data_IF_547155033759
#
_entry.id   IF_547155033759
#
_cell.length_a   1.000
_cell.length_b   1.000
_cell.length_c   1.000
_cell.angle_alpha   90.00
_cell.angle_beta   90.00
_cell.angle_gamma   90.00
#
_symmetry.space_group_name_H-M   'P 1'
#
loop_
_entity.id
_entity.type
_entity.pdbx_description
1 polymer ?
#
# COMPACT_ATOMS: atom_id res chain seq x y z
N UNK A 1 76.78 39.03 15.93
CA UNK A 1 75.66 39.48 14.93
C UNK A 1 75.34 38.77 13.98
N UNK A 2 74.15 38.14 13.40
CA UNK A 2 73.06 37.85 13.61
C UNK A 2 73.17 36.24 13.12
N UNK A 3 72.50 35.27 13.99
CA UNK A 3 72.26 34.28 13.60
C UNK A 3 70.70 34.16 13.08
N UNK A 4 70.58 33.72 12.33
CA UNK A 4 69.14 33.53 11.23
C UNK A 4 68.74 32.29 11.66
N UNK A 5 67.59 32.19 12.34
CA UNK A 5 66.84 30.85 11.99
C UNK A 5 65.73 30.81 11.06
N UNK A 6 66.08 29.72 10.80
CA UNK A 6 64.83 29.23 9.87
C UNK A 6 63.72 28.77 10.83
N UNK A 7 62.15 28.84 10.42
CA UNK A 7 61.04 28.36 10.53
C UNK A 7 60.43 27.48 10.15
N UNK A 8 60.60 26.07 10.14
CA UNK A 8 59.91 25.47 9.73
C UNK A 8 58.27 25.55 10.37
N UNK A 9 57.43 25.38 9.20
CA UNK A 9 56.18 25.83 9.36
C UNK A 9 55.88 23.92 9.39
N UNK A 10 55.18 23.64 10.46
CA UNK A 10 54.87 22.00 10.52
C UNK A 10 52.79 22.56 10.11
N UNK A 11 52.46 22.11 8.72
CA UNK A 11 51.54 21.89 8.77
C UNK A 11 50.81 20.82 9.19
N UNK A 12 49.79 20.75 10.41
CA UNK A 12 48.85 19.53 10.87
C UNK A 12 47.80 19.43 9.90
N UNK A 13 47.76 18.59 9.22
CA UNK A 13 45.97 17.87 8.51
C UNK A 13 45.41 17.52 9.84
N UNK A 14 44.78 18.34 10.20
CA UNK A 14 43.35 17.94 11.22
C UNK A 14 42.72 16.70 10.29
N UNK A 15 42.65 15.33 10.49
CA UNK A 15 41.76 14.61 10.13
C UNK A 15 40.32 14.40 11.34
N UNK A 16 39.53 14.94 10.36
CA UNK A 16 37.87 15.09 11.02
C UNK A 16 37.85 13.82 10.76
N UNK A 17 37.24 12.95 12.51
CA UNK A 17 36.89 11.92 12.76
C UNK A 17 35.04 11.67 12.39
N UNK A 18 34.68 10.92 11.64
CA UNK A 18 33.24 11.15 11.36
C UNK A 18 32.24 11.22 10.25
N UNK A 19 32.71 11.56 9.49
CA UNK A 19 31.05 11.73 8.84
C UNK A 19 29.97 10.02 9.11
N UNK A 20 30.01 10.13 10.24
CA UNK A 20 28.61 9.04 10.01
C UNK A 20 27.91 8.98 8.66
N UNK A 21 27.66 7.97 7.93
CA UNK A 21 26.74 8.43 7.10
C UNK A 21 25.42 7.68 7.81
N UNK A 22 24.25 8.96 8.02
CA UNK A 22 23.17 8.47 8.36
C UNK A 22 22.86 7.17 7.57
N UNK A 23 22.62 6.12 8.49
CA UNK A 23 22.13 5.34 7.94
C UNK A 23 20.77 5.56 7.24
N UNK A 24 20.02 5.68 6.25
CA UNK A 24 19.33 5.45 5.67
C UNK A 24 18.09 4.71 6.49
N UNK A 25 17.24 5.74 7.15
CA UNK A 25 15.86 4.91 7.76
C UNK A 25 15.95 4.27 7.50
N UNK A 26 15.02 2.67 7.86
CA UNK A 26 13.86 2.15 7.61
C UNK A 26 12.88 2.65 6.54
N UNK A 27 12.48 2.59 5.53
CA UNK A 27 11.43 2.94 4.76
C UNK A 27 9.96 2.50 5.15
N UNK A 28 9.86 1.56 6.09
CA UNK A 28 8.69 0.92 6.64
C UNK A 28 7.95 0.82 5.33
N UNK A 29 7.86 -0.15 4.32
CA UNK A 29 7.23 -0.41 3.57
C UNK A 29 7.10 -1.66 3.59
N UNK A 30 5.25 -1.37 3.33
CA UNK A 30 4.35 -2.76 3.42
C UNK A 30 3.92 -3.19 2.44
N UNK A 31 3.21 -4.79 2.51
CA UNK A 31 2.74 -5.18 1.28
C UNK A 31 0.91 -5.01 1.63
N UNK A 32 0.46 -4.45 0.37
CA UNK A 32 -0.62 -4.99 0.25
C UNK A 32 -1.39 -5.60 -1.03
N UNK A 33 -2.01 -7.25 -0.47
CA UNK A 33 -2.08 -7.94 -1.49
C UNK A 33 -3.82 -7.91 -2.01
N UNK A 34 -3.98 -7.47 -3.11
CA UNK A 34 -5.55 -8.04 -3.58
C UNK A 34 -5.81 -9.63 -3.46
N UNK A 35 -6.31 -10.02 -2.32
CA UNK A 35 -6.50 -11.56 -1.97
C UNK A 35 -7.69 -11.73 -2.52
N UNK A 36 -7.79 -11.89 -4.07
CA UNK A 36 -9.33 -12.48 -4.74
C UNK A 36 -9.32 -13.50 -4.99
N UNK A 37 -9.21 -14.82 -3.86
CA UNK A 37 -9.27 -16.06 -3.28
C UNK A 37 -10.02 -16.24 -2.22
N UNK A 38 -10.95 -17.45 -2.25
CA UNK A 38 -11.56 -17.39 -0.84
C UNK A 38 -11.02 -18.43 0.16
N UNK A 39 -11.12 -17.97 1.41
CA UNK A 39 -10.79 -19.02 2.49
C UNK A 39 -11.20 -19.83 2.55
N UNK A 40 -11.16 -21.14 3.34
CA UNK A 40 -9.64 -21.59 3.37
C UNK A 40 -9.01 -21.65 2.07
N UNK A 41 -7.77 -21.44 1.98
CA UNK A 41 -6.96 -21.45 0.10
C UNK A 41 -4.99 -21.44 1.16
N UNK A 42 -4.71 -22.09 0.06
CA UNK A 42 -2.91 -22.37 0.22
C UNK A 42 -2.77 -20.29 -0.20
N UNK A 43 -3.20 -19.72 -0.62
CA UNK A 43 -2.84 -18.64 -0.37
C UNK A 43 -2.91 -17.33 0.85
N UNK A 44 -3.81 -17.93 1.27
CA UNK A 44 -4.53 -17.24 2.63
C UNK A 44 -3.43 -17.81 3.77
N UNK A 45 -3.30 -18.90 3.58
CA UNK A 45 -2.16 -19.50 4.74
C UNK A 45 -0.60 -18.94 4.57
N UNK A 46 -0.56 -18.80 3.43
CA UNK A 46 0.63 -17.76 2.80
C UNK A 46 0.72 -16.16 3.42
N UNK A 47 -0.09 -15.90 3.10
CA UNK A 47 -0.33 -14.30 3.79
C UNK A 47 -0.16 -14.33 5.40
N UNK A 48 -0.46 -15.26 5.80
CA UNK A 48 -0.97 -15.18 7.27
C UNK A 48 0.37 -15.65 7.94
N UNK A 49 1.35 -16.24 7.04
CA UNK A 49 2.38 -17.02 7.53
C UNK A 49 3.55 -16.05 7.70
N UNK A 50 3.48 -15.09 6.29
CA UNK A 50 4.00 -14.00 6.62
C UNK A 50 3.71 -13.13 7.52
N UNK A 51 2.71 -12.49 7.37
CA UNK A 51 2.20 -11.42 8.17
C UNK A 51 3.00 -11.99 9.61
N UNK A 52 3.12 -13.04 9.94
CA UNK A 52 4.09 -13.14 11.55
C UNK A 52 5.49 -12.87 11.17
N UNK A 53 6.14 -12.92 10.57
CA UNK A 53 7.04 -12.36 10.43
C UNK A 53 7.58 -11.10 9.72
N UNK A 54 6.62 -10.05 9.57
CA UNK A 54 6.61 -8.36 9.60
C UNK A 54 5.65 -7.86 9.95
N UNK A 55 5.42 -8.00 11.01
CA UNK A 55 4.27 -7.45 12.60
C UNK A 55 3.73 -5.83 11.89
N UNK A 56 2.82 -5.81 11.50
CA UNK A 56 1.96 -4.54 10.81
C UNK A 56 2.57 -4.26 9.28
N UNK A 57 2.96 -4.85 8.86
CA UNK A 57 3.49 -4.61 7.12
C UNK A 57 2.74 -4.96 6.31
N UNK A 58 1.53 -6.37 6.78
CA UNK A 58 1.35 -7.21 5.66
C UNK A 58 -0.48 -6.69 5.48
N UNK A 59 -0.98 -6.89 4.41
CA UNK A 59 -2.25 -6.32 4.70
C UNK A 59 -2.87 -7.24 3.39
N UNK A 60 -4.06 -7.74 3.72
CA UNK A 60 -4.85 -8.24 2.32
C UNK A 60 -6.04 -7.33 2.45
N UNK A 61 -6.82 -7.37 1.01
CA UNK A 61 -7.97 -6.40 0.69
C UNK A 61 -8.76 -8.07 0.34
N UNK A 62 -9.96 -8.31 0.94
CA UNK A 62 -10.68 -9.25 0.86
C UNK A 62 -12.04 -8.92 0.11
N UNK A 63 -12.22 -9.70 -1.15
CA UNK A 63 -12.98 -9.34 -1.70
C UNK A 63 -13.58 -10.66 -2.15
N UNK A 64 -15.16 -11.43 -1.51
CA UNK A 64 -15.84 -12.48 -1.82
C UNK A 64 -16.59 -12.44 -3.36
N UNK A 65 -17.15 -11.07 -3.42
CA UNK A 65 -18.06 -11.14 -4.84
C UNK A 65 -18.47 -9.54 -4.64
N UNK A 66 -17.48 -8.68 -4.94
CA UNK A 66 -17.26 -7.56 -4.85
C UNK A 66 -17.74 -6.57 -4.00
N UNK A 67 -17.25 -6.98 -2.76
CA UNK A 67 -18.06 -6.94 -1.47
C UNK A 67 -17.91 -8.29 -0.59
N UNK A 68 -18.41 -8.27 0.63
CA UNK A 68 -18.53 -9.53 1.38
C UNK A 68 -19.32 -10.40 1.11
N UNK A 69 -19.99 -10.32 0.21
CA UNK A 69 -20.72 -11.34 0.26
C UNK A 69 -22.53 -11.14 0.90
N UNK A 70 -23.25 -11.89 -0.15
CA UNK A 70 -24.69 -11.95 0.39
C UNK A 70 -25.20 -12.14 2.29
N UNK A 71 -24.04 -12.79 3.17
CA UNK A 71 -23.99 -13.22 4.40
C UNK A 71 -22.83 -13.44 4.84
N UNK A 72 -22.73 -13.28 6.35
CA UNK A 72 -21.52 -13.74 7.56
C UNK A 72 -20.96 -15.08 6.65
N UNK A 73 -19.92 -15.25 6.46
CA UNK A 73 -18.82 -16.51 6.22
C UNK A 73 -17.84 -16.53 7.12
N UNK A 74 -17.54 -18.20 7.82
CA UNK A 74 -16.98 -18.32 8.85
C UNK A 74 -15.87 -18.30 8.66
N UNK A 75 -15.28 -18.45 7.17
CA UNK A 75 -13.83 -19.01 6.21
C UNK A 75 -13.23 -17.50 6.52
N UNK A 76 -14.13 -16.68 5.89
CA UNK A 76 -13.33 -15.82 6.35
C UNK A 76 -12.83 -14.78 7.28
N UNK A 77 -14.40 -14.73 8.52
CA UNK A 77 -13.74 -14.70 9.49
C UNK A 77 -12.97 -15.26 10.54
N UNK A 78 -12.34 -16.57 9.92
CA UNK A 78 -11.04 -17.24 10.39
C UNK A 78 -10.49 -16.23 9.92
N UNK A 79 -9.85 -16.90 8.40
CA UNK A 79 -8.81 -15.73 8.24
C UNK A 79 -8.44 -14.11 8.48
N UNK A 80 -9.87 -13.44 8.92
CA UNK A 80 -9.49 -12.25 9.26
C UNK A 80 -9.00 -12.43 10.41
N UNK A 81 -9.59 -12.95 12.35
CA UNK A 81 -8.81 -13.36 12.91
C UNK A 81 -7.55 -14.61 13.00
N UNK A 82 -6.72 -14.80 11.97
CA UNK A 82 -5.58 -15.55 11.98
C UNK A 82 -4.24 -13.99 11.57
N UNK A 83 -4.87 -13.58 10.44
CA UNK A 83 -4.40 -12.43 9.98
C UNK A 83 -4.33 -11.47 10.98
N UNK A 84 -4.61 -11.49 12.30
CA UNK A 84 -4.78 -10.44 13.49
C UNK A 84 -3.62 -10.35 14.46
N UNK A 85 -3.79 -12.28 14.65
CA UNK A 85 -3.48 -12.87 15.20
C UNK A 85 -1.76 -12.68 15.03
N UNK A 86 -1.41 -12.78 14.10
CA UNK A 86 -0.69 -12.82 12.95
C UNK A 86 0.32 -11.31 12.15
N UNK A 87 -0.30 -10.52 13.52
CA UNK A 87 -0.35 -8.66 13.35
C UNK A 87 -0.07 -8.34 11.51
N UNK A 88 -1.07 -9.18 10.74
CA UNK A 88 -1.42 -8.64 9.37
C UNK A 88 -2.70 -7.74 9.86
N UNK A 89 -3.46 -7.47 8.67
CA UNK A 89 -4.66 -6.31 8.29
C UNK A 89 -5.55 -6.74 6.99
N UNK A 90 -6.47 -6.65 7.61
CA UNK A 90 -7.25 -7.17 6.53
C UNK A 90 -8.30 -5.86 6.45
N UNK A 91 -8.42 -5.86 5.12
CA UNK A 91 -9.69 -4.48 4.73
C UNK A 91 -10.53 -4.95 3.57
N UNK A 92 -11.59 -4.09 3.60
CA UNK A 92 -13.31 -5.26 3.07
C UNK A 92 -12.83 -3.82 1.78
N UNK A 93 -13.18 -4.75 0.25
CA UNK A 93 -13.38 -4.22 -0.61
C UNK A 93 -14.60 -3.80 -0.83
N UNK A 94 -15.12 -2.21 -1.69
CA UNK A 94 -16.15 -1.65 -2.32
C UNK A 94 -15.88 -1.23 -3.57
N UNK A 95 -16.66 -1.30 -4.70
CA UNK A 95 -16.91 -0.96 -5.75
C UNK A 95 -17.40 0.42 -6.11
N UNK A 96 -16.92 1.31 -6.49
CA UNK A 96 -17.35 2.71 -6.63
C UNK A 96 -17.89 3.23 -7.67
N UNK A 97 -17.83 2.09 -8.89
CA UNK A 97 -18.08 2.06 -10.15
C UNK A 97 -17.85 3.73 -10.77
N UNK A 98 -16.60 4.02 -10.57
CA UNK A 98 -15.93 5.93 -11.35
C UNK A 98 -16.87 6.78 -10.47
N UNK A 99 -17.17 6.30 -9.38
CA UNK A 99 -17.90 7.66 -8.86
C UNK A 99 -19.72 7.53 -8.81
N UNK A 100 -20.01 6.63 -9.77
CA UNK A 100 -21.14 6.46 -10.64
C UNK A 100 -22.29 5.29 -9.72
N UNK A 101 -21.57 4.81 -8.50
CA UNK A 101 -22.68 4.05 -8.04
C UNK A 101 -22.71 5.04 -6.42
N UNK A 102 -24.53 4.89 -6.22
CA UNK A 102 -24.90 6.03 -5.42
C UNK A 102 -24.38 5.71 -4.11
N UNK A 103 -23.95 6.78 -3.16
CA UNK A 103 -23.42 6.74 -2.15
C UNK A 103 -24.32 5.65 -1.07
N UNK A 104 -25.36 5.78 -1.37
CA UNK A 104 -25.90 4.80 -0.19
C UNK A 104 -26.21 3.21 -0.74
N UNK A 105 -25.75 2.88 -1.79
CA UNK A 105 -25.13 1.74 -2.30
C UNK A 105 -23.82 1.28 -1.92
N UNK A 106 -22.50 2.11 -1.99
CA UNK A 106 -21.70 1.88 -1.94
C UNK A 106 -21.43 1.84 -0.05
N UNK A 107 -22.12 2.81 1.03
CA UNK A 107 -22.35 2.54 1.89
C UNK A 107 -23.25 1.45 2.64
N UNK A 108 -23.88 0.53 2.31
CA UNK A 108 -24.51 -0.68 2.47
C UNK A 108 -23.54 -1.73 1.99
N UNK A 109 -22.14 -1.56 1.25
CA UNK A 109 -21.91 -2.51 0.79
C UNK A 109 -20.02 -2.52 2.44
N UNK A 110 -20.15 -1.59 2.45
CA UNK A 110 -19.31 -1.36 3.97
C UNK A 110 -20.23 -1.75 5.16
N UNK A 111 -21.41 -1.34 5.07
CA UNK A 111 -22.12 -1.45 6.61
C UNK A 111 -22.22 -3.30 6.63
N UNK A 112 -22.50 -3.74 5.48
CA UNK A 112 -22.36 -5.26 5.33
C UNK A 112 -20.90 -5.66 5.76
N UNK A 113 -19.60 -5.38 5.55
CA UNK A 113 -18.19 -5.10 5.85
C UNK A 113 -18.43 -5.14 7.47
N UNK A 114 -18.65 -4.38 8.08
CA UNK A 114 -18.95 -4.58 9.36
C UNK A 114 -19.57 -4.82 10.16
N UNK A 115 -21.16 -5.74 9.76
CA UNK A 115 -22.12 -6.27 10.12
C UNK A 115 -21.48 -7.82 10.05
N UNK A 116 -20.47 -8.57 9.11
CA UNK A 116 -20.74 -9.57 9.21
C UNK A 116 -18.96 -9.61 10.07
N UNK A 117 -17.89 -8.69 9.90
CA UNK A 117 -16.77 -8.99 10.29
C UNK A 117 -16.34 -7.90 10.74
N UNK A 118 -16.83 -7.18 12.09
CA UNK A 118 -17.02 -6.06 12.74
C UNK A 118 -15.22 -5.78 13.11
N UNK A 119 -14.31 -6.84 13.05
CA UNK A 119 -13.00 -6.68 13.10
C UNK A 119 -12.20 -6.08 12.34
N UNK A 120 -12.63 -6.01 10.52
CA UNK A 120 -11.55 -5.52 9.76
C UNK A 120 -11.23 -4.11 10.25
N UNK A 121 -9.89 -3.37 9.43
CA UNK A 121 -9.25 -3.04 9.60
C UNK A 121 -9.21 -1.55 8.47
N UNK A 122 -10.37 -1.61 7.90
CA UNK A 122 -10.93 -0.24 6.88
C UNK A 122 -11.11 -1.17 5.65
N UNK A 123 -11.49 -0.21 4.34
CA UNK A 123 -12.00 -0.14 3.19
C UNK A 123 -11.12 0.02 2.30
N UNK A 124 -11.35 -0.87 1.21
CA UNK A 124 -10.30 -0.29 -0.25
C UNK A 124 -11.76 -0.09 -0.94
N UNK A 125 -11.71 1.28 -1.45
CA UNK A 125 -12.35 1.76 -2.58
C UNK A 125 -12.04 2.00 -4.07
N UNK A 126 -12.74 1.07 -4.62
CA UNK A 126 -11.91 0.53 -6.07
C UNK A 126 -12.99 1.13 -7.35
N UNK A 127 -12.57 1.36 -8.02
CA UNK A 127 -13.20 1.65 -9.47
C UNK A 127 -13.21 2.98 -9.42
N UNK A 128 -12.38 3.35 -8.84
CA UNK A 128 -12.10 5.21 -8.13
C UNK A 128 -11.92 6.05 -9.96
N UNK A 129 -12.59 6.88 -9.67
CA UNK A 129 -12.86 8.15 -11.47
C UNK A 129 -11.30 8.77 -10.75
N UNK A 130 -10.75 9.11 -12.10
CA UNK A 130 -9.00 9.74 -12.26
C UNK A 130 -9.42 11.44 -12.38
N UNK A 131 -10.10 12.03 -13.14
CA UNK A 131 -10.55 12.99 -13.26
C UNK A 131 -11.47 14.17 -12.25
N UNK A 132 -10.90 15.20 -11.83
CA UNK A 132 -11.74 15.93 -11.09
C UNK A 132 -13.31 15.63 -10.97
N UNK A 133 -14.36 15.64 -9.83
CA UNK A 133 -15.22 16.04 -9.92
C UNK A 133 -16.31 14.92 -9.22
N UNK A 134 -15.85 14.11 -8.74
CA UNK A 134 -16.27 13.18 -7.47
C UNK A 134 -15.46 13.33 -5.89
N UNK A 135 -14.87 14.54 -6.09
CA UNK A 135 -14.10 15.14 -4.38
C UNK A 135 -15.47 14.69 -3.29
N UNK A 136 -16.59 15.41 -3.48
CA UNK A 136 -16.99 15.21 -2.46
C UNK A 136 -17.59 13.87 -2.35
N UNK A 137 -17.75 13.39 -3.10
CA UNK A 137 -18.54 11.93 -3.03
C UNK A 137 -17.79 10.84 -2.46
N UNK A 138 -16.24 10.81 -2.60
CA UNK A 138 -15.46 10.00 -2.00
C UNK A 138 -15.07 10.36 -0.80
N UNK A 139 -15.01 11.87 -0.51
CA UNK A 139 -15.03 12.45 0.61
C UNK A 139 -15.91 12.26 2.04
N UNK A 140 -17.44 12.08 1.41
CA UNK A 140 -18.47 11.45 1.71
C UNK A 140 -18.47 10.02 2.34
N UNK A 141 -17.54 8.95 1.59
CA UNK A 141 -17.37 7.66 1.70
C UNK A 141 -16.26 7.52 2.90
N UNK A 142 -15.12 8.64 2.89
CA UNK A 142 -13.98 8.32 3.79
C UNK A 142 -14.55 8.69 5.34
N UNK A 143 -15.50 9.64 5.07
CA UNK A 143 -15.84 10.32 6.34
C UNK A 143 -17.10 8.99 6.75
N UNK A 144 -17.27 8.65 6.22
CA UNK A 144 -18.64 6.88 6.91
C UNK A 144 -17.94 6.02 6.85
N UNK A 145 -16.50 6.03 6.45
CA UNK A 145 -16.00 4.53 6.80
C UNK A 145 -15.03 5.21 8.03
N UNK A 146 -14.52 6.78 8.61
CA UNK A 146 -14.03 6.61 10.16
C UNK A 146 -15.16 6.90 10.77
N UNK A 147 -16.44 6.93 10.54
CA UNK A 147 -17.26 7.08 11.56
C UNK A 147 -17.76 5.73 12.22
N UNK A 148 -17.49 5.03 11.65
CA UNK A 148 -17.54 3.11 11.75
C UNK A 148 -16.34 2.74 12.49
N UNK A 149 -15.47 3.61 12.24
CA UNK A 149 -14.11 3.16 13.39
C UNK A 149 -13.10 4.06 13.08
N UNK A 150 -12.67 4.89 13.83
CA UNK A 150 -11.65 6.22 13.88
C UNK A 150 -10.34 5.85 13.31
N UNK A 151 -10.41 4.55 13.68
CA UNK A 151 -8.66 3.63 13.35
C UNK A 151 -8.61 3.50 11.81
N UNK A 152 -9.82 2.96 10.98
CA UNK A 152 -9.91 2.33 9.84
C UNK A 152 -9.41 3.08 8.75
N UNK A 153 -8.29 2.03 8.27
CA UNK A 153 -7.93 2.90 6.73
C UNK A 153 -8.50 2.86 5.86
N UNK A 154 -8.58 3.73 5.70
CA UNK A 154 -9.09 3.84 3.68
C UNK A 154 -8.15 3.74 2.73
N UNK A 155 -8.19 3.71 1.83
CA UNK A 155 -7.42 3.11 0.45
C UNK A 155 -8.34 3.08 -0.52
N UNK A 156 -7.84 4.20 -1.73
CA UNK A 156 -8.35 4.49 -2.68
C UNK A 156 -7.55 3.86 -3.75
N UNK A 157 -8.61 3.17 -5.00
CA UNK A 157 -7.67 2.83 -6.08
C UNK A 157 -8.59 3.15 -7.33
N UNK A 158 -7.58 4.53 -8.26
CA UNK A 158 -8.00 4.94 -9.40
C UNK A 158 -7.59 3.94 -10.29
N UNK A 159 -6.53 2.38 -10.10
CA UNK A 159 -5.67 2.05 -11.55
C UNK A 159 -4.73 2.73 -12.27
N UNK A 160 -4.68 4.17 -11.52
CA UNK A 160 -3.61 4.71 -12.51
C UNK A 160 -3.31 6.39 -11.81
N UNK A 161 -2.19 6.52 -12.11
CA UNK A 161 -2.08 8.11 -12.14
C UNK A 161 -3.62 9.20 -11.93
N UNK A 162 -3.63 9.51 -10.86
CA UNK A 162 -4.54 10.86 -10.48
C UNK A 162 -4.54 11.97 -10.01
N UNK A 163 -5.90 13.14 -9.75
CA UNK A 163 -5.13 13.75 -9.47
C UNK A 163 -4.95 13.84 -7.86
N UNK A 164 -4.11 15.06 -7.31
CA UNK A 164 -3.86 15.15 -6.09
C UNK A 164 -5.15 15.49 -4.93
N UNK A 165 -6.36 16.27 -5.59
CA UNK A 165 -7.75 16.00 -4.67
C UNK A 165 -8.52 15.27 -4.51
N UNK A 166 -7.86 13.89 -4.69
CA UNK A 166 -8.06 12.33 -4.24
C UNK A 166 -7.53 11.63 -3.51
N UNK A 167 -6.80 12.28 -2.88
CA UNK A 167 -5.74 12.15 -1.52
C UNK A 167 -6.31 13.27 -0.61
N UNK A 168 -6.22 14.43 -1.21
CA UNK A 168 -6.20 15.91 -0.22
C UNK A 168 -7.08 16.81 -0.86
N UNK A 169 -8.84 17.19 0.01
CA UNK A 169 -9.91 18.24 -0.88
C UNK A 169 -9.94 18.89 -0.03
N UNK A 170 -10.04 20.19 0.06
CA UNK A 170 -10.17 21.41 0.69
C UNK A 170 -9.63 21.31 2.11
N UNK A 171 -8.54 20.72 2.07
CA UNK A 171 -7.71 20.70 3.35
C UNK A 171 -8.23 19.52 4.36
N UNK A 172 -8.70 18.47 4.04
CA UNK A 172 -9.46 17.32 4.18
C UNK A 172 -8.73 15.85 3.55
N UNK A 173 -8.59 14.76 4.02
CA UNK A 173 -9.03 13.52 3.63
C UNK A 173 -9.81 13.03 3.07
N UNK A 174 -9.36 12.41 1.41
CA UNK A 174 -10.51 11.79 0.39
C UNK A 174 -10.06 10.15 0.79
N UNK A 175 -8.91 9.89 1.14
CA UNK A 175 -8.15 8.68 1.09
C UNK A 175 -6.96 8.69 1.89
N UNK A 176 -6.55 7.69 2.91
CA UNK A 176 -5.47 7.52 3.41
C UNK A 176 -4.11 6.74 2.46
N UNK A 177 -4.16 6.20 1.72
CA UNK A 177 -3.47 5.70 0.80
C UNK A 177 -4.10 5.44 -0.04
N UNK A 178 -3.71 5.89 -1.56
CA UNK A 178 -4.28 5.74 -3.26
C UNK A 178 -3.48 5.36 -4.02
N UNK A 179 -3.50 4.63 -4.91
CA UNK A 179 -3.05 3.89 -5.94
C UNK A 179 -2.49 5.34 -6.65
N UNK A 180 -1.59 4.58 -7.63
CA UNK A 180 -0.28 5.60 -8.36
C UNK A 180 -0.24 4.85 -9.51
N UNK A 181 -0.63 3.70 -9.33
CA UNK A 181 0.18 2.35 -10.79
C UNK A 181 -0.33 1.06 -10.49
N UNK A 182 -1.35 0.68 -10.93
CA UNK A 182 -1.96 -0.78 -11.63
C UNK A 182 -1.77 -1.05 -12.73
N UNK A 183 -0.69 -1.59 -13.75
CA UNK A 183 -0.86 -2.23 -14.81
C UNK A 183 0.39 -3.41 -14.86
N UNK A 184 0.17 -4.08 -15.94
CA UNK A 184 1.41 -4.95 -16.47
C UNK A 184 2.70 -4.20 -16.95
N UNK A 185 2.70 -2.89 -17.88
CA UNK A 185 3.63 -2.23 -18.65
C UNK A 185 3.99 -0.70 -18.15
N UNK A 186 5.28 -0.92 -18.67
CA UNK A 186 5.27 0.50 -18.21
C UNK A 186 5.78 1.26 -16.79
N UNK A 187 6.44 0.06 -15.95
CA UNK A 187 6.49 0.28 -14.48
C UNK A 187 7.55 1.11 -14.40
N UNK A 188 9.09 0.29 -15.08
CA UNK A 188 10.23 1.05 -15.07
C UNK A 188 10.74 1.98 -15.67
N UNK A 189 9.66 2.73 -15.99
CA UNK A 189 9.52 4.04 -16.60
C UNK A 189 8.74 5.13 -16.62
N UNK A 190 7.71 4.41 -15.57
CA UNK A 190 6.70 4.94 -14.88
C UNK A 190 7.40 6.23 -13.84
N UNK A 191 6.67 7.19 -14.01
CA UNK A 191 7.40 8.47 -13.40
C UNK A 191 5.72 8.96 -12.10
N UNK A 192 5.88 9.08 -11.20
CA UNK A 192 4.85 9.62 -10.38
C UNK A 192 4.53 11.12 -10.46
N UNK A 193 3.46 11.44 -10.64
CA UNK A 193 2.74 12.72 -10.37
C UNK A 193 3.31 13.35 -9.38
N UNK A 194 3.70 14.71 -9.96
CA UNK A 194 5.18 15.86 -9.60
C UNK A 194 4.55 16.11 -7.68
N UNK A 195 2.73 16.46 -7.43
CA UNK A 195 2.09 16.76 -6.34
C UNK A 195 2.04 15.70 -5.20
N UNK A 196 2.59 14.44 -5.64
CA UNK A 196 2.85 12.70 -4.84
C UNK A 196 4.12 13.34 -3.63
N UNK A 197 5.09 14.34 -4.49
CA UNK A 197 6.37 14.78 -3.35
C UNK A 197 5.85 15.42 -2.49
N UNK A 198 4.63 15.73 -1.94
CA UNK A 198 4.37 16.75 -1.65
C UNK A 198 4.04 16.18 0.21
N UNK A 199 3.78 14.74 -0.31
CA UNK A 199 3.14 13.86 0.83
C UNK A 199 3.85 12.72 1.38
N UNK A 200 3.67 12.26 2.35
CA UNK A 200 4.58 11.11 2.91
C UNK A 200 4.67 9.33 1.95
N UNK A 201 5.59 8.53 1.94
CA UNK A 201 5.17 7.42 1.05
C UNK A 201 4.20 6.65 1.28
N UNK A 202 3.86 6.97 2.79
CA UNK A 202 2.67 5.55 3.11
C UNK A 202 1.02 6.01 2.29
N UNK A 203 1.44 7.15 1.72
CA UNK A 203 -0.01 7.48 1.32
C UNK A 203 0.02 7.12 0.05
N UNK A 204 1.02 6.25 -1.01
CA UNK A 204 1.32 5.72 -2.07
C UNK A 204 1.23 4.40 -2.05
N UNK A 205 0.39 4.07 -2.75
CA UNK A 205 0.58 2.25 -3.30
C UNK A 205 0.61 2.17 -4.93
N UNK A 206 1.61 0.32 -5.46
CA UNK A 206 1.56 0.53 -6.79
C UNK A 206 1.07 -1.56 -6.46
N UNK A 207 0.51 -1.73 -7.95
CA UNK A 207 -0.04 -2.60 -7.82
C UNK A 207 1.06 -3.28 -9.43
N UNK A 208 2.34 -3.00 -9.55
CA UNK A 208 2.79 -3.86 -10.95
C UNK A 208 2.60 -5.72 -10.94
N UNK A 209 1.81 -6.10 -12.21
CA UNK A 209 1.10 -6.97 -12.50
C UNK A 209 2.13 -7.55 -13.84
N UNK A 210 2.01 -8.96 -14.48
CA UNK A 210 2.86 -9.53 -14.72
C UNK A 210 4.34 -9.27 -14.48
N UNK A 211 4.80 -8.98 -13.38
CA UNK A 211 6.18 -9.14 -12.84
C UNK A 211 6.74 -10.46 -12.59
N UNK A 212 8.02 -10.58 -13.56
CA UNK A 212 8.68 -12.04 -13.76
C UNK A 212 9.41 -12.36 -12.23
N UNK A 213 9.61 -13.47 -12.13
CA UNK A 213 10.56 -14.06 -11.14
C UNK A 213 12.07 -12.96 -10.83
N UNK A 214 13.06 -12.73 -12.00
CA UNK A 214 13.74 -11.74 -12.12
C UNK A 214 13.41 -10.19 -11.80
N UNK A 215 12.35 -10.14 -12.18
CA UNK A 215 11.74 -8.56 -11.86
C UNK A 215 11.44 -7.87 -10.56
N UNK A 216 10.70 -9.42 -9.43
CA UNK A 216 9.99 -8.45 -8.40
C UNK A 216 11.31 -7.25 -7.87
N UNK A 217 12.26 -7.54 -7.76
CA UNK A 217 13.41 -7.07 -6.75
C UNK A 217 13.28 -5.86 -6.90
N UNK A 218 13.76 -5.45 -8.10
CA UNK A 218 13.79 -4.45 -8.80
C UNK A 218 12.60 -3.03 -9.18
N UNK A 219 11.27 -3.90 -8.95
CA UNK A 219 10.29 -3.44 -8.83
C UNK A 219 10.12 -2.51 -7.13
N UNK A 220 10.23 -3.17 -6.44
CA UNK A 220 10.39 -3.03 -4.79
C UNK A 220 11.47 -1.63 -4.66
N UNK A 221 12.99 -1.57 -5.25
CA UNK A 221 13.44 -0.71 -5.35
C UNK A 221 13.39 0.07 -6.12
N UNK A 222 12.75 0.35 -6.78
CA UNK A 222 12.15 1.25 -8.08
C UNK A 222 10.90 2.18 -7.29
N UNK A 223 9.54 1.19 -6.78
CA UNK A 223 8.85 1.92 -5.94
C UNK A 223 9.34 2.81 -4.31
N UNK A 224 10.15 2.00 -3.97
CA UNK A 224 10.91 2.77 -2.36
C UNK A 224 11.80 3.63 -3.08
N UNK A 225 11.75 4.18 -4.54
CA UNK A 225 12.98 5.69 -4.97
C UNK A 225 11.93 6.64 -5.44
N UNK A 226 10.42 6.11 -5.60
CA UNK A 226 10.05 6.68 -6.23
C UNK A 226 8.40 7.28 -5.32
N UNK A 227 9.11 7.17 -3.93
CA UNK A 227 8.01 7.63 -2.61
C UNK A 227 6.78 7.10 -2.64
N UNK A 228 6.73 5.74 -2.66
CA UNK A 228 6.27 4.61 -2.44
C UNK A 228 6.27 3.78 -1.34
N UNK A 229 5.04 3.37 -0.76
CA UNK A 229 5.19 3.09 0.81
C UNK A 229 4.50 1.75 1.04
N UNK A 230 3.74 1.45 0.12
CA UNK A 230 3.11 0.17 -0.60
C UNK A 230 3.46 -0.48 -1.68
N UNK A 231 3.46 -1.89 -1.68
CA UNK A 231 3.62 -2.50 -2.93
C UNK A 231 3.50 -4.16 -2.92
N UNK A 232 2.32 -4.46 -4.22
CA UNK A 232 2.53 -5.91 -4.41
C UNK A 232 2.92 -6.08 -5.91
N UNK A 233 3.84 -7.18 -6.06
CA UNK A 233 3.72 -7.21 -7.30
C UNK A 233 3.36 -9.12 -7.74
N UNK A 234 2.85 -9.15 -8.65
CA UNK A 234 2.51 -10.84 -8.89
C UNK A 234 2.99 -11.00 -10.33
N UNK A 235 3.48 -12.47 -10.80
CA UNK A 235 3.56 -12.97 -12.05
C UNK A 235 2.39 -13.26 -13.11
N UNK A 236 1.41 -12.94 -12.35
CA UNK A 236 -0.38 -13.09 -12.88
C UNK A 236 -0.57 -12.44 -13.69
N UNK A 237 -1.44 -12.54 -14.68
CA UNK A 237 -1.49 -11.54 -15.56
C UNK A 237 -3.30 -11.54 -16.28
N UNK A 238 -4.09 -10.80 -17.12
CA UNK A 238 -4.86 -11.03 -18.35
C UNK A 238 -6.34 -9.64 -17.10
N UNK A 239 -7.32 -10.83 -17.12
CA UNK A 239 -8.28 -9.87 -16.54
C UNK A 239 -8.63 -9.35 -14.55
N UNK A 240 -7.87 -10.63 -14.07
CA UNK A 240 -7.83 -10.87 -12.46
C UNK A 240 -6.78 -11.25 -12.27
N UNK A 241 -5.65 -10.46 -12.20
CA UNK A 241 -4.14 -10.64 -11.48
C UNK A 241 -4.10 -11.35 -10.36
N UNK A 242 -5.24 -11.75 -9.82
CA UNK A 242 -5.23 -11.19 -8.41
C UNK A 242 -5.78 -12.27 -7.29
N UNK A 243 -6.22 -13.10 -8.34
CA UNK A 243 -6.62 -14.70 -7.73
C UNK A 243 -5.51 -15.59 -7.44
N UNK A 244 -3.93 -15.22 -7.61
CA UNK A 244 -3.47 -16.29 -7.33
C UNK A 244 -1.86 -15.11 -6.48
N UNK A 245 -1.05 -15.78 -5.59
CA UNK A 245 0.43 -15.58 -5.35
C UNK A 245 1.20 -16.02 -5.83
N UNK A 246 2.18 -15.14 -6.38
CA UNK A 246 3.37 -15.75 -6.92
C UNK A 246 4.43 -16.77 -6.22
N UNK A 247 4.93 -17.18 -7.06
CA UNK A 247 5.83 -18.08 -6.93
C UNK A 247 7.12 -17.54 -5.29
N UNK A 248 7.40 -16.58 -5.97
CA UNK A 248 8.09 -15.94 -5.20
C UNK A 248 7.63 -14.78 -3.97
N UNK A 249 6.14 -15.08 -3.39
CA UNK A 249 5.52 -14.35 -2.49
C UNK A 249 6.23 -13.72 -1.25
N UNK A 250 6.84 -14.95 -0.09
CA UNK A 250 7.50 -14.94 0.92
C UNK A 250 8.89 -14.55 0.51
N UNK A 251 9.63 -14.51 0.06
CA UNK A 251 10.99 -13.56 -0.51
C UNK A 251 10.42 -11.98 -0.94
N UNK A 252 9.73 -12.00 -1.39
CA UNK A 252 9.16 -10.27 -2.28
C UNK A 252 8.97 -9.61 -0.53
N UNK A 253 8.15 -10.37 -0.03
CA UNK A 253 7.56 -9.73 0.79
C UNK A 253 8.65 -9.29 2.26
N UNK A 254 9.34 -9.95 2.15
CA UNK A 254 10.59 -9.99 3.68
C UNK A 254 11.79 -8.90 2.45
N UNK A 255 11.34 -8.99 1.35
CA UNK A 255 12.19 -7.97 0.62
C UNK A 255 12.21 -6.50 1.05
N UNK A 256 10.55 -6.33 0.92
CA UNK A 256 9.78 -4.98 0.91
C UNK A 256 9.80 -4.95 2.79
N UNK A 257 9.85 -5.69 3.62
CA UNK A 257 10.26 -5.14 5.30
C UNK A 257 11.61 -5.23 5.28
N UNK A 258 12.59 -5.23 4.42
CA UNK A 258 13.82 -4.96 4.81
C UNK A 258 13.94 -3.09 4.02
N UNK A 259 12.97 -2.86 3.28
CA UNK A 259 13.47 -1.02 2.95
C UNK A 259 13.27 -0.54 4.14
#
# INVERSE_FOLDING_TARGET
MKRVIASLIAILLFILPGMNALAAGELNMKVIVPAYFDPPSSNWTRIINQAATMPGRMYAIANKNEGPGPAFDSAYNTAINSMHTNSGKVIGYANTDYGNASLASVKAIIDAWYAFYPSIDGVFLDCMEIAPGKEGYYQDLYNYIKAKSASALVVANPGITTVESYLLYNGNRVADVLCVFETNTGFDTWVPAAWTNSYDRSNFYVLPYGTTASKWQSRVDYAASHNVGWIFCTNDSGANPWDTLPSYFENFSTYVASK
#
